data_IF_717280771322
#
_entry.id   IF_717280771322
#
_cell.length_a   1.000
_cell.length_b   1.000
_cell.length_c   1.000
_cell.angle_alpha   90.00
_cell.angle_beta   90.00
_cell.angle_gamma   90.00
#
_symmetry.space_group_name_H-M   'P 1'
#
loop_
_entity.id
_entity.type
_entity.pdbx_description
1 polymer ?
#
# COMPACT_ATOMS: atom_id res chain seq x y z
N UNK A 1 17.46 -8.74 18.33
CA UNK A 1 15.65 -8.44 18.24
C UNK A 1 14.73 -8.59 16.83
N UNK A 2 13.97 -8.75 16.33
CA UNK A 2 13.29 -9.00 15.21
C UNK A 2 13.55 -7.55 14.77
N UNK A 3 13.39 -6.39 15.81
CA UNK A 3 13.10 -4.82 15.42
C UNK A 3 14.91 -4.19 15.26
N UNK A 4 15.76 -4.96 15.40
CA UNK A 4 16.88 -4.72 15.20
C UNK A 4 17.76 -3.61 14.24
N UNK A 5 17.98 -2.37 14.96
CA UNK A 5 18.26 -1.42 13.45
C UNK A 5 17.04 -0.65 13.48
N UNK A 6 15.55 -1.28 13.74
CA UNK A 6 14.74 -0.30 13.30
C UNK A 6 14.44 1.18 14.28
N UNK A 7 13.80 2.35 13.69
CA UNK A 7 14.22 3.63 14.80
C UNK A 7 12.80 4.20 13.66
N UNK A 8 12.26 4.90 14.82
CA UNK A 8 11.56 5.93 14.36
C UNK A 8 11.99 7.13 13.63
N UNK A 9 12.06 8.07 12.87
CA UNK A 9 12.52 9.15 12.22
C UNK A 9 11.55 9.96 12.20
N UNK A 10 10.48 9.40 11.09
CA UNK A 10 9.11 10.96 11.17
C UNK A 10 7.90 10.11 12.08
N UNK A 11 7.33 11.03 12.68
CA UNK A 11 5.78 10.65 13.14
C UNK A 11 5.05 12.62 13.04
N UNK A 12 4.79 12.38 11.84
CA UNK A 12 3.28 13.48 11.63
C UNK A 12 2.37 13.21 10.98
N UNK A 13 1.09 14.35 11.75
CA UNK A 13 0.26 14.59 11.33
C UNK A 13 0.21 15.47 9.80
N UNK A 14 -0.29 14.48 8.92
CA UNK A 14 -0.43 15.11 7.44
C UNK A 14 -1.91 15.96 7.15
N UNK A 15 -3.03 15.37 7.62
CA UNK A 15 -4.16 15.64 7.18
C UNK A 15 -4.82 15.40 8.79
N UNK A 16 -5.80 16.55 9.20
CA UNK A 16 -6.96 16.61 9.70
C UNK A 16 -8.46 17.32 9.67
N UNK A 17 -9.51 16.73 10.54
CA UNK A 17 -10.22 17.02 9.86
C UNK A 17 -11.88 16.87 11.47
N UNK A 18 -12.82 17.45 11.58
CA UNK A 18 -13.81 16.74 11.56
C UNK A 18 -14.35 15.94 11.12
N UNK A 19 -14.66 14.74 11.54
CA UNK A 19 -15.89 13.33 10.08
C UNK A 19 -16.87 12.83 11.23
N UNK A 20 -18.32 12.28 10.53
CA UNK A 20 -19.00 11.72 10.97
C UNK A 20 -18.72 10.32 12.00
N UNK A 21 -18.80 10.36 13.29
CA UNK A 21 -18.72 9.29 13.95
C UNK A 21 -19.86 7.96 13.55
N UNK A 22 -19.36 6.70 13.07
CA UNK A 22 -20.34 6.04 13.02
C UNK A 22 -20.75 4.85 14.06
N UNK A 23 -19.96 5.43 15.22
CA UNK A 23 -19.96 4.75 16.66
C UNK A 23 -21.06 5.49 17.60
N UNK A 24 -21.25 6.86 16.99
CA UNK A 24 -22.33 7.66 17.96
C UNK A 24 -22.74 8.59 16.81
N UNK A 25 -23.79 8.51 16.69
CA UNK A 25 -24.92 8.80 15.74
C UNK A 25 -25.05 10.22 16.28
N UNK A 26 -25.23 11.61 14.72
CA UNK A 26 -25.27 12.84 14.89
C UNK A 26 -23.77 13.34 15.68
N UNK A 27 -22.67 12.89 15.96
CA UNK A 27 -21.52 13.34 16.81
C UNK A 27 -20.65 13.51 15.45
N UNK A 28 -19.85 14.00 15.22
CA UNK A 28 -18.52 14.50 14.98
C UNK A 28 -17.17 13.98 15.76
N UNK A 29 -16.24 13.21 14.94
CA UNK A 29 -14.64 13.22 15.94
C UNK A 29 -13.92 13.87 15.14
N UNK A 30 -12.52 14.14 15.86
CA UNK A 30 -11.16 14.52 15.09
C UNK A 30 -10.44 13.09 14.30
N UNK A 31 -10.84 13.66 13.57
CA UNK A 31 -9.71 12.44 12.11
C UNK A 31 -8.62 12.87 11.77
N UNK A 32 -7.29 12.29 12.37
CA UNK A 32 -5.81 12.88 12.01
C UNK A 32 -5.46 11.83 10.95
N UNK A 33 -4.53 12.27 9.76
CA UNK A 33 -4.25 11.37 9.28
C UNK A 33 -2.66 11.04 9.71
N UNK A 34 -1.62 10.08 9.88
CA UNK A 34 -0.58 10.11 10.44
C UNK A 34 0.25 9.80 8.97
N UNK A 35 1.56 10.23 8.97
CA UNK A 35 2.51 9.47 8.11
C UNK A 35 3.72 8.77 9.15
N UNK A 36 4.35 8.09 9.38
CA UNK A 36 5.23 7.48 10.14
C UNK A 36 5.94 6.53 9.27
N UNK A 37 7.60 7.19 8.96
CA UNK A 37 9.08 6.78 8.62
C UNK A 37 9.42 5.62 9.43
N UNK A 38 9.83 4.78 9.19
CA UNK A 38 10.72 3.67 10.34
C UNK A 38 11.84 3.27 9.51
N UNK A 39 13.15 3.87 9.85
CA UNK A 39 14.19 3.14 9.40
C UNK A 39 14.41 2.43 9.90
N UNK A 40 15.19 0.93 8.72
CA UNK A 40 15.24 -0.51 9.20
C UNK A 40 13.56 -1.12 9.59
N UNK A 41 12.30 -0.61 9.03
CA UNK A 41 11.73 -1.89 8.81
C UNK A 41 11.88 -2.69 7.97
N UNK A 42 12.68 -1.96 6.63
CA UNK A 42 12.90 -3.06 5.88
C UNK A 42 14.47 -2.62 5.58
N UNK A 43 15.43 -3.70 5.73
CA UNK A 43 16.98 -3.14 6.15
C UNK A 43 17.31 -3.42 4.37
N UNK A 44 18.73 -3.15 4.35
CA UNK A 44 19.56 -2.96 3.32
C UNK A 44 19.32 -4.43 2.37
N UNK A 45 19.64 -5.71 3.01
CA UNK A 45 19.43 -6.91 2.76
C UNK A 45 18.42 -7.55 2.26
N UNK A 46 17.07 -6.79 2.64
CA UNK A 46 15.98 -7.47 2.23
C UNK A 46 15.40 -6.22 0.90
N UNK A 47 15.63 -5.44 1.76
CA UNK A 47 15.68 -4.16 -0.09
C UNK A 47 15.91 -4.51 -1.37
N UNK A 48 17.58 -5.58 -0.98
CA UNK A 48 18.36 -5.91 -2.25
C UNK A 48 17.44 -7.26 -2.48
N UNK A 49 17.18 -7.93 -1.77
CA UNK A 49 16.33 -9.01 -2.47
C UNK A 49 14.76 -8.66 -2.82
N UNK A 50 14.03 -8.00 -2.48
CA UNK A 50 13.15 -7.93 -2.76
C UNK A 50 13.32 -6.85 -4.35
N UNK A 51 14.02 -5.90 -4.15
CA UNK A 51 14.67 -5.22 -5.55
C UNK A 51 15.04 -6.11 -7.05
N UNK A 52 16.00 -6.88 -6.32
CA UNK A 52 16.66 -8.21 -7.12
C UNK A 52 14.77 -9.33 -7.70
N UNK A 53 14.01 -9.53 -6.94
CA UNK A 53 13.15 -10.44 -7.16
C UNK A 53 12.13 -9.24 -7.90
N UNK A 54 12.30 -8.14 -7.82
CA UNK A 54 10.97 -7.50 -8.83
C UNK A 54 11.59 -7.08 -10.13
N UNK A 55 13.13 -7.17 -10.20
CA UNK A 55 13.71 -6.91 -11.75
C UNK A 55 14.51 -8.16 -11.98
N UNK A 56 15.74 -8.11 -11.93
CA UNK A 56 16.31 -9.45 -12.37
C UNK A 56 17.69 -9.13 -11.18
N UNK A 57 18.62 -10.63 -11.71
CA UNK A 57 19.93 -10.16 -10.59
C UNK A 57 21.10 -9.60 -11.61
N UNK A 58 21.25 -8.24 -11.04
CA UNK A 58 22.60 -7.79 -11.60
C UNK A 58 21.89 -6.47 -12.36
N UNK A 59 20.59 -6.39 -12.12
CA UNK A 59 19.63 -5.81 -13.13
C UNK A 59 20.40 -4.09 -12.94
N UNK A 60 20.52 -3.15 -14.15
CA UNK A 60 20.94 -2.43 -13.94
C UNK A 60 20.00 -0.98 -13.16
N UNK A 61 20.12 -0.15 -12.38
CA UNK A 61 18.74 0.46 -11.87
C UNK A 61 19.33 1.99 -12.55
N UNK A 62 20.22 2.32 -13.41
CA UNK A 62 19.95 3.42 -13.88
C UNK A 62 19.17 3.76 -15.26
N UNK A 63 18.50 2.65 -15.37
CA UNK A 63 17.79 2.83 -16.59
C UNK A 63 16.07 2.27 -16.18
N UNK A 64 15.41 1.73 -17.68
CA UNK A 64 14.16 1.54 -17.41
C UNK A 64 14.05 0.03 -16.75
N UNK A 65 13.05 -0.71 -15.87
CA UNK A 65 13.06 -1.86 -15.41
C UNK A 65 12.72 -2.81 -16.30
N UNK A 66 12.79 -4.29 -16.45
CA UNK A 66 12.70 -5.01 -17.09
C UNK A 66 11.32 -5.57 -17.45
N UNK A 67 10.99 -5.53 -18.38
CA UNK A 67 9.96 -5.80 -19.41
C UNK A 67 8.91 -7.04 -19.14
N UNK A 68 9.75 -8.06 -18.21
CA UNK A 68 9.16 -8.97 -18.23
C UNK A 68 8.04 -8.74 -16.90
N UNK A 69 8.48 -7.92 -16.00
CA UNK A 69 7.85 -7.82 -14.79
C UNK A 69 7.24 -6.23 -14.67
N UNK A 70 7.52 -5.52 -15.81
CA UNK A 70 7.16 -3.65 -15.96
C UNK A 70 5.88 -3.84 -16.76
N UNK A 71 5.43 -2.91 -17.16
CA UNK A 71 4.67 -2.22 -17.77
C UNK A 71 4.71 -0.93 -18.19
N UNK A 72 4.62 -0.04 -19.36
CA UNK A 72 4.44 1.29 -19.04
C UNK A 72 3.65 1.92 -19.37
N UNK A 73 2.60 1.45 -18.61
CA UNK A 73 0.79 1.45 -19.23
C UNK A 73 0.03 2.08 -17.84
N UNK A 74 1.04 2.27 -16.50
CA UNK A 74 0.55 2.93 -15.67
C UNK A 74 -0.24 4.29 -15.45
N UNK A 75 -1.37 4.31 -15.04
CA UNK A 75 -1.64 5.88 -15.65
C UNK A 75 -2.30 6.46 -13.76
N UNK A 76 -1.63 7.14 -13.07
CA UNK A 76 -2.20 7.32 -11.77
C UNK A 76 -3.30 8.44 -11.77
N UNK A 77 -3.63 9.33 -12.52
CA UNK A 77 -4.50 9.96 -12.83
C UNK A 77 -4.70 10.52 -14.53
N UNK A 78 -6.18 10.60 -14.51
CA UNK A 78 -6.59 10.90 -16.52
C UNK A 78 -6.13 12.12 -16.77
N UNK A 79 -5.61 11.80 -17.84
CA UNK A 79 -4.59 12.27 -18.55
C UNK A 79 -3.45 12.81 -18.43
N UNK A 80 -2.75 11.87 -17.34
CA UNK A 80 -1.42 11.92 -16.98
C UNK A 80 -0.54 10.46 -17.96
N UNK A 81 1.00 10.84 -18.44
CA UNK A 81 1.27 10.06 -19.03
C UNK A 81 1.76 8.60 -18.03
N UNK A 82 1.63 8.02 -18.95
CA UNK A 82 2.10 6.46 -18.60
C UNK A 82 3.34 6.43 -17.87
N UNK A 83 3.61 5.61 -17.01
CA UNK A 83 4.93 5.33 -15.86
C UNK A 83 4.96 3.87 -15.70
N UNK A 84 6.10 3.57 -15.31
CA UNK A 84 6.15 1.82 -15.27
C UNK A 84 5.08 1.64 -13.93
N UNK A 85 4.86 0.37 -13.93
CA UNK A 85 4.06 -0.30 -12.78
C UNK A 85 4.20 -1.81 -12.97
N UNK A 86 4.31 -2.41 -11.92
CA UNK A 86 4.24 -3.65 -11.78
C UNK A 86 2.95 -4.67 -12.99
N UNK A 87 3.34 -5.74 -13.41
CA UNK A 87 2.25 -6.28 -14.36
C UNK A 87 1.93 -7.19 -12.81
N UNK A 88 -0.26 -7.24 -13.70
CA UNK A 88 -0.33 -8.25 -12.58
C UNK A 88 -0.48 -9.39 -12.29
N UNK A 89 0.34 -10.35 -12.85
CA UNK A 89 0.95 -11.50 -12.31
C UNK A 89 2.06 -11.78 -11.43
N UNK A 90 2.96 -10.37 -11.72
CA UNK A 90 3.65 -10.12 -10.71
C UNK A 90 2.85 -9.59 -9.00
N UNK A 91 1.90 -8.67 -8.90
CA UNK A 91 1.63 -8.20 -7.82
C UNK A 91 0.83 -9.48 -7.57
N UNK A 92 0.05 -10.58 -8.23
CA UNK A 92 -0.30 -11.97 -7.88
C UNK A 92 0.45 -12.93 -7.30
N UNK A 93 1.92 -12.80 -8.06
CA UNK A 93 2.84 -13.45 -7.46
C UNK A 93 3.33 -13.01 -5.58
N UNK A 94 3.65 -12.07 -5.88
CA UNK A 94 3.90 -10.98 -4.21
C UNK A 94 2.37 -11.55 -3.39
N UNK A 95 1.42 -11.59 -3.83
CA UNK A 95 0.17 -12.06 -2.73
C UNK A 95 0.27 -13.80 -2.66
N UNK A 96 0.15 -14.55 -3.49
CA UNK A 96 0.54 -15.89 -3.36
C UNK A 96 1.55 -16.67 -2.63
N UNK A 97 3.03 -15.78 -2.90
CA UNK A 97 4.42 -16.39 -3.02
C UNK A 97 5.13 -15.05 -2.70
N UNK A 98 5.09 -14.39 -1.50
CA UNK A 98 6.09 -13.32 -1.42
C UNK A 98 7.64 -13.63 -1.03
N UNK A 99 8.59 -13.12 -1.91
CA UNK A 99 9.72 -13.55 -1.14
C UNK A 99 10.23 -13.18 0.18
N UNK A 100 10.83 -14.15 0.83
CA UNK A 100 11.34 -14.16 2.39
C UNK A 100 11.05 -12.95 3.30
N UNK A 101 12.23 -11.69 2.30
CA UNK A 101 11.95 -10.38 2.71
C UNK A 101 10.80 -9.53 2.40
N UNK A 102 9.95 -10.13 2.18
CA UNK A 102 8.36 -9.38 1.84
C UNK A 102 8.27 -9.84 3.44
N UNK A 103 8.16 -10.78 3.79
CA UNK A 103 7.93 -11.82 4.90
C UNK A 103 8.28 -11.58 6.06
N UNK A 104 9.34 -11.16 6.51
CA UNK A 104 10.31 -10.00 7.11
C UNK A 104 9.79 -9.00 7.67
N UNK A 105 9.66 -7.80 5.98
CA UNK A 105 8.93 -7.35 6.97
C UNK A 105 7.60 -7.20 7.84
N UNK A 106 6.76 -7.55 7.00
CA UNK A 106 5.49 -8.21 7.58
C UNK A 106 5.61 -8.66 9.17
N UNK A 107 6.74 -9.82 9.57
CA UNK A 107 6.88 -10.04 10.99
C UNK A 107 7.31 -8.61 11.56
N UNK A 108 8.31 -8.00 11.14
CA UNK A 108 8.24 -6.96 11.68
C UNK A 108 7.13 -5.83 12.59
N UNK A 109 6.25 -5.37 11.26
CA UNK A 109 5.24 -4.57 11.17
C UNK A 109 4.50 -5.15 13.03
N UNK A 110 4.15 -6.88 12.18
CA UNK A 110 3.04 -7.33 13.35
C UNK A 110 3.36 -7.13 14.73
N UNK A 111 4.87 -7.29 14.50
CA UNK A 111 5.98 -6.79 16.16
C UNK A 111 5.78 -5.84 16.44
N UNK A 112 5.53 -4.59 15.41
CA UNK A 112 5.29 -2.98 16.04
C UNK A 112 4.24 -2.93 16.99
N UNK A 113 3.15 -3.92 16.51
CA UNK A 113 1.88 -3.23 16.30
C UNK A 113 1.15 -4.60 17.04
N UNK A 114 1.65 -5.26 18.20
CA UNK A 114 1.04 -6.58 18.37
C UNK A 114 -0.04 -6.39 19.30
N UNK A 115 -0.67 -5.65 19.48
CA UNK A 115 -2.01 -5.01 19.84
C UNK A 115 -3.03 -5.32 18.42
N UNK A 116 -2.70 -5.40 17.23
CA UNK A 116 -3.78 -5.12 16.29
C UNK A 116 -3.28 -6.49 15.53
N UNK A 117 -3.98 -6.98 14.81
CA UNK A 117 -4.06 -7.81 13.76
C UNK A 117 -3.90 -7.15 12.35
N UNK A 118 -2.22 -7.92 12.30
CA UNK A 118 -1.96 -6.92 10.60
C UNK A 118 -1.98 -7.82 9.50
N UNK A 119 -3.12 -7.41 8.27
CA UNK A 119 -3.21 -8.02 7.37
C UNK A 119 -3.47 -7.49 5.96
N UNK A 120 -2.84 -8.20 5.00
CA UNK A 120 -3.24 -7.82 3.55
C UNK A 120 -4.82 -7.41 3.18
N UNK A 121 -4.66 -6.61 2.46
CA UNK A 121 -6.07 -5.72 2.53
C UNK A 121 -6.78 -6.54 1.49
N UNK A 122 -7.98 -6.82 2.14
CA UNK A 122 -8.73 -8.82 0.78
C UNK A 122 -10.02 -7.58 -0.24
N UNK A 123 -8.48 -7.47 -1.49
CA UNK A 123 -8.94 -7.04 -2.25
C UNK A 123 -10.18 -7.51 -3.32
N UNK A 124 -10.69 -8.01 -2.66
CA UNK A 124 -11.72 -9.17 -3.27
C UNK A 124 -12.87 -8.92 -2.85
N UNK A 125 -12.87 -8.16 -1.25
CA UNK A 125 -13.78 -7.52 -0.72
C UNK A 125 -14.53 -6.63 -1.04
N UNK A 126 -13.10 -5.63 -1.58
CA UNK A 126 -13.15 -4.20 -1.82
C UNK A 126 -14.48 -3.80 -3.40
N UNK A 127 -14.16 -4.58 -3.98
CA UNK A 127 -14.67 -4.22 -5.56
C UNK A 127 -16.04 -4.82 -5.25
N UNK A 128 -16.83 -4.05 -6.35
CA UNK A 128 -18.76 -4.96 -6.66
C UNK A 128 -18.50 -6.05 -7.41
N UNK A 129 -18.20 -7.14 -7.25
CA UNK A 129 -18.45 -8.51 -7.76
C UNK A 129 -19.26 -8.31 -8.90
N UNK A 130 -19.84 -7.14 -8.71
CA UNK A 130 -20.94 -7.30 -10.68
C UNK A 130 -20.61 -6.49 -11.29
N UNK A 131 -19.54 -5.36 -11.17
CA UNK A 131 -18.72 -4.98 -12.13
C UNK A 131 -18.03 -5.45 -12.75
N UNK A 132 -18.17 -6.07 -14.17
CA UNK A 132 -17.45 -7.30 -14.86
C UNK A 132 -15.88 -6.33 -15.38
N UNK A 133 -16.14 -4.73 -15.47
CA UNK A 133 -15.63 -3.85 -16.50
C UNK A 133 -14.50 -3.30 -15.71
N UNK A 134 -14.39 -3.19 -14.29
CA UNK A 134 -13.64 -3.19 -13.33
C UNK A 134 -12.09 -3.76 -13.45
N UNK A 135 -10.59 -3.18 -13.19
CA UNK A 135 -9.81 -3.97 -12.83
C UNK A 135 -9.82 -4.14 -11.32
N UNK A 136 -9.17 -5.38 -11.83
CA UNK A 136 -9.31 -6.23 -9.98
C UNK A 136 -7.98 -5.70 -8.82
N UNK A 137 -8.70 -5.12 -8.07
CA UNK A 137 -7.75 -4.58 -7.00
C UNK A 137 -7.25 -5.11 -6.40
N UNK A 138 -5.90 -4.88 -6.14
CA UNK A 138 -4.58 -5.64 -5.43
C UNK A 138 -4.40 -4.91 -3.79
N UNK A 139 -3.93 -5.83 -3.35
CA UNK A 139 -3.09 -5.35 -1.93
C UNK A 139 -1.94 -5.01 -1.87
N UNK A 140 -0.71 -4.83 -3.24
CA UNK A 140 0.47 -4.63 -3.76
C UNK A 140 0.04 -3.33 -4.80
N UNK A 141 1.13 -2.36 -4.76
CA UNK A 141 1.46 -1.87 -5.62
C UNK A 141 2.82 -1.83 -6.09
N UNK A 142 3.41 -1.88 -7.21
CA UNK A 142 4.87 -1.33 -7.63
C UNK A 142 4.93 -0.18 -8.54
N UNK A 143 5.59 0.75 -8.34
CA UNK A 143 5.89 1.88 -9.17
C UNK A 143 7.28 2.05 -9.54
N UNK A 144 8.09 2.29 -10.43
CA UNK A 144 9.11 2.78 -10.87
C UNK A 144 9.21 4.02 -11.32
N UNK A 145 9.03 5.09 -10.77
CA UNK A 145 9.18 6.35 -11.05
C UNK A 145 10.69 6.70 -11.58
N UNK A 146 10.07 7.75 -13.33
CA UNK A 146 11.86 7.76 -13.84
C UNK A 146 11.89 9.47 -13.39
N UNK A 147 13.04 10.11 -13.95
CA UNK A 147 13.25 11.38 -13.91
C UNK A 147 11.94 11.84 -15.17
N UNK A 148 11.07 12.99 -15.13
CA UNK A 148 10.31 13.41 -15.59
C UNK A 148 9.02 13.07 -15.65
N UNK A 149 8.56 11.38 -15.33
CA UNK A 149 7.40 11.06 -14.85
C UNK A 149 6.76 11.97 -14.37
N UNK A 150 5.32 11.76 -14.57
CA UNK A 150 4.51 12.56 -14.00
C UNK A 150 3.91 12.11 -12.05
N UNK A 151 4.35 12.77 -11.30
CA UNK A 151 3.63 11.96 -9.81
C UNK A 151 2.67 12.83 -9.58
N UNK A 152 1.86 12.37 -8.82
CA UNK A 152 1.10 12.99 -7.72
C UNK A 152 0.70 12.30 -6.97
N UNK A 153 0.23 12.78 -5.50
CA UNK A 153 -0.48 12.19 -4.69
C UNK A 153 -2.16 11.62 -4.59
N UNK A 154 -2.00 10.35 -4.20
CA UNK A 154 -4.23 9.83 -4.27
C UNK A 154 -4.18 8.69 -3.23
N UNK A 155 -4.99 8.46 -2.37
CA UNK A 155 -6.04 7.84 -1.77
C UNK A 155 -6.11 6.79 -2.60
N UNK A 156 -5.32 5.38 -1.92
CA UNK A 156 -4.89 4.46 -2.77
C UNK A 156 -6.58 3.75 -2.34
N UNK A 157 -7.05 3.43 -1.34
CA UNK A 157 -8.19 2.75 -0.49
C UNK A 157 -8.94 3.79 0.27
N UNK A 158 -10.23 3.79 0.34
CA UNK A 158 -10.84 4.48 1.26
C UNK A 158 -12.27 3.83 1.79
N UNK A 159 -12.27 3.54 2.87
CA UNK A 159 -13.55 2.90 3.18
C UNK A 159 -15.12 3.92 2.65
N UNK A 160 -15.01 4.60 3.09
CA UNK A 160 -16.45 5.56 2.68
C UNK A 160 -16.37 5.74 1.11
N UNK A 161 -15.54 5.34 0.31
CA UNK A 161 -15.50 5.07 -1.00
C UNK A 161 -15.66 4.15 -1.90
N UNK A 162 -15.90 2.98 -1.05
CA UNK A 162 -15.96 1.53 -1.09
C UNK A 162 -17.61 1.21 -1.97
N UNK A 163 -17.64 0.66 -2.83
CA UNK A 163 -19.13 0.61 -3.59
C UNK A 163 -20.13 0.01 -2.72
N UNK A 164 -21.33 0.24 -2.40
CA UNK A 164 -22.36 0.03 -1.65
C UNK A 164 -22.84 -1.64 -1.73
N UNK A 165 -22.46 -1.99 -2.75
CA UNK A 165 -22.57 -3.87 -2.89
C UNK A 165 -21.70 -4.89 -2.63
N UNK A 166 -20.07 -3.94 -2.40
CA UNK A 166 -19.10 -4.56 -2.21
C UNK A 166 -19.40 -5.68 -0.35
N UNK A 167 -19.05 -6.82 -0.64
CA UNK A 167 -18.61 -7.56 0.71
C UNK A 167 -18.18 -6.62 1.96
N UNK A 168 -17.26 -6.07 1.81
CA UNK A 168 -16.97 -5.28 2.86
C UNK A 168 -17.26 -4.14 3.46
N UNK A 169 -18.59 -3.50 2.30
CA UNK A 169 -19.25 -2.60 2.97
C UNK A 169 -20.86 -3.39 3.42
N UNK A 170 -21.16 -4.67 3.18
CA UNK A 170 -21.71 -5.67 3.97
C UNK A 170 -21.57 -5.72 5.16
N UNK A 171 -20.42 -6.34 5.56
CA UNK A 171 -20.18 -7.00 6.82
C UNK A 171 -19.55 -5.69 7.57
N UNK A 172 -18.54 -4.29 7.01
CA UNK A 172 -18.65 -3.50 8.06
C UNK A 172 -19.11 -2.24 8.03
N UNK A 173 -20.01 -2.09 6.99
CA UNK A 173 -20.79 -0.62 6.69
C UNK A 173 -19.94 0.31 6.42
N UNK A 174 -20.41 1.27 6.31
CA UNK A 174 -19.67 2.45 5.89
C UNK A 174 -19.20 3.63 7.09
N UNK A 175 -17.81 3.70 7.15
CA UNK A 175 -17.25 4.24 7.90
C UNK A 175 -15.98 5.34 7.58
N UNK A 176 -15.15 6.49 8.30
CA UNK A 176 -14.25 6.94 8.21
C UNK A 176 -13.39 6.21 8.28
N UNK A 177 -12.25 5.90 7.75
CA UNK A 177 -11.29 5.18 7.92
C UNK A 177 -10.30 5.93 10.02
N UNK A 178 -10.06 4.96 10.65
CA UNK A 178 -9.37 5.34 11.75
C UNK A 178 -10.91 5.09 12.88
N UNK A 179 -12.13 4.45 12.56
CA UNK A 179 -13.03 4.85 13.20
C UNK A 179 -12.67 3.59 14.47
N UNK A 180 -12.95 4.19 15.56
CA UNK A 180 -12.74 3.08 16.57
C UNK A 180 -13.78 1.80 16.63
N UNK A 181 -13.40 0.63 16.59
CA UNK A 181 -13.52 -0.80 16.88
C UNK A 181 -13.68 -1.37 15.31
N UNK A 182 -13.36 0.05 14.57
CA UNK A 182 -13.48 -0.44 13.04
C UNK A 182 -12.15 -1.10 12.29
N UNK A 183 -12.10 -2.15 10.95
CA UNK A 183 -10.70 -2.37 10.61
C UNK A 183 -9.96 -0.84 9.98
N UNK A 184 -8.85 -0.96 10.15
CA UNK A 184 -8.08 0.36 9.84
C UNK A 184 -7.15 0.32 8.60
N UNK A 185 -7.41 0.71 7.46
CA UNK A 185 -6.78 0.95 6.62
C UNK A 185 -5.54 1.85 5.98
N UNK A 186 -3.88 1.40 6.06
CA UNK A 186 -2.75 1.95 6.16
C UNK A 186 -2.20 1.44 4.99
N UNK A 187 -1.24 1.96 4.37
CA UNK A 187 -0.33 1.84 3.67
C UNK A 187 0.97 1.86 4.01
N UNK A 188 1.63 0.70 3.57
CA UNK A 188 3.06 0.66 3.71
C UNK A 188 4.02 1.29 2.58
N UNK A 189 4.40 2.05 2.46
CA UNK A 189 5.80 2.24 1.47
C UNK A 189 7.03 1.83 1.71
N UNK A 190 7.30 0.99 0.71
CA UNK A 190 8.53 0.87 0.93
C UNK A 190 9.45 1.12 -0.36
N UNK A 191 10.79 2.01 -0.04
CA UNK A 191 11.58 2.69 -1.16
C UNK A 191 12.81 1.90 -0.95
N UNK A 192 12.95 1.15 -2.03
CA UNK A 192 13.94 -0.40 -2.52
C UNK A 192 15.16 -0.25 -3.23
N UNK A 193 15.85 1.55 -4.06
CA UNK A 193 16.45 1.66 -4.33
C UNK A 193 16.73 3.04 -3.79
N UNK A 194 18.23 3.54 -3.58
CA UNK A 194 18.85 5.00 -3.16
C UNK A 194 17.90 6.00 -4.11
N UNK A 195 17.47 6.88 -3.44
CA UNK A 195 17.07 8.05 -3.94
C UNK A 195 18.32 9.09 -4.83
N UNK A 196 18.33 9.45 -5.40
CA UNK A 196 19.60 10.30 -6.49
C UNK A 196 19.43 11.88 -5.57
#
# INVERSE_FOLDING_TARGET
>A
ALLDGASLVLNAVVDAGEVPSACVPGEYRLDEGHCVAIDGLCNVAEAAEILEWLTAPGHDHSGDPPTEKWTRECVDRVGDAATWGLRAEVLQALHDDPPDAILAVQRKLSALYPEWLVCHMPAEQLSDAADDDAQPLSAFVGNAVMAGDPCAYHVDADPTALPPASPWVHNYGFYHNREPGRPLFVSVVLYLNEWP
#
